data_IF_830581476603
#
_entry.id   IF_830581476603
#
_cell.length_a   1.000
_cell.length_b   1.000
_cell.length_c   1.000
_cell.angle_alpha   90.00
_cell.angle_beta   90.00
_cell.angle_gamma   90.00
#
_symmetry.space_group_name_H-M   'P 1'
#
loop_
_entity.id
_entity.type
_entity.pdbx_description
1 polymer ?
#
# COMPACT_ATOMS: atom_id res chain seq x y z
N UNK A 1 33.71 -15.20 31.90
CA UNK A 1 34.35 -14.17 31.64
C UNK A 1 33.13 -13.39 32.50
N UNK A 2 32.76 -12.21 33.00
CA UNK A 2 32.67 -11.76 34.28
C UNK A 2 31.61 -10.75 33.99
N UNK A 3 31.09 -10.80 32.95
CA UNK A 3 29.40 -10.03 33.68
C UNK A 3 28.35 -11.18 32.58
N UNK A 4 28.74 -12.32 32.16
CA UNK A 4 28.00 -13.53 31.06
C UNK A 4 27.47 -14.71 32.41
N UNK A 5 28.04 -14.46 33.27
CA UNK A 5 28.04 -16.20 34.17
C UNK A 5 28.71 -17.14 33.55
N UNK A 6 29.04 -16.97 32.36
CA UNK A 6 29.63 -18.21 31.55
C UNK A 6 31.25 -18.35 31.92
N UNK A 7 31.72 -19.91 31.82
CA UNK A 7 33.31 -19.92 32.12
C UNK A 7 33.53 -19.79 30.87
N UNK A 8 35.04 -18.94 30.28
CA UNK A 8 35.49 -19.32 29.24
C UNK A 8 37.01 -19.76 29.58
N UNK A 9 37.42 -20.98 29.04
CA UNK A 9 38.86 -21.39 28.86
C UNK A 9 39.77 -20.70 28.53
N UNK A 10 40.86 -19.75 29.46
CA UNK A 10 42.06 -19.11 28.88
C UNK A 10 43.10 -20.05 29.53
N UNK A 11 44.29 -20.03 28.73
CA UNK A 11 45.59 -20.40 28.61
C UNK A 11 45.99 -19.92 30.08
N UNK A 12 46.79 -20.86 30.62
CA UNK A 12 47.24 -20.72 31.78
C UNK A 12 47.82 -19.33 32.18
N UNK A 13 48.99 -19.04 30.97
CA UNK A 13 49.81 -18.02 31.04
C UNK A 13 49.65 -16.94 31.14
N UNK A 14 48.12 -16.79 31.22
CA UNK A 14 47.76 -15.28 30.80
C UNK A 14 46.75 -15.11 31.64
N UNK A 15 46.42 -15.67 32.84
CA UNK A 15 45.47 -15.60 33.77
C UNK A 15 46.24 -14.53 34.93
N UNK A 16 47.47 -14.28 34.50
CA UNK A 16 48.06 -13.50 35.44
C UNK A 16 47.82 -11.97 35.57
N UNK A 17 47.63 -11.06 34.20
CA UNK A 17 47.53 -10.31 33.69
C UNK A 17 45.88 -9.81 32.99
N UNK A 18 45.30 -8.71 33.84
CA UNK A 18 44.36 -8.59 33.35
C UNK A 18 44.27 -7.14 31.87
N UNK A 19 45.53 -6.79 31.91
CA UNK A 19 45.66 -6.21 30.18
C UNK A 19 45.63 -7.51 29.03
N UNK A 20 46.36 -8.73 29.42
CA UNK A 20 46.17 -9.96 28.67
C UNK A 20 44.96 -10.42 28.79
N UNK A 21 43.92 -10.60 29.15
CA UNK A 21 42.59 -11.24 29.49
C UNK A 21 41.87 -9.93 28.20
N UNK A 22 41.58 -8.91 28.24
CA UNK A 22 41.35 -8.23 27.58
C UNK A 22 41.65 -8.42 25.77
N UNK A 23 42.59 -9.02 25.27
CA UNK A 23 43.22 -10.05 24.38
C UNK A 23 42.13 -10.77 23.90
N UNK A 24 41.05 -11.69 24.77
CA UNK A 24 40.66 -13.05 24.73
C UNK A 24 39.03 -12.60 24.92
N UNK A 25 38.09 -12.14 23.93
CA UNK A 25 36.96 -11.41 23.77
C UNK A 25 35.87 -12.44 24.00
N UNK A 26 34.84 -12.66 24.81
CA UNK A 26 34.33 -13.89 25.14
C UNK A 26 33.56 -14.22 23.49
N UNK A 27 33.65 -15.91 22.80
CA UNK A 27 33.16 -16.40 21.60
C UNK A 27 31.53 -16.57 21.99
N UNK A 28 30.67 -16.09 22.97
CA UNK A 28 29.55 -17.01 23.35
C UNK A 28 28.76 -15.59 22.14
N UNK A 29 27.87 -16.43 22.02
CA UNK A 29 26.69 -15.36 20.89
C UNK A 29 26.22 -14.51 22.35
N UNK A 30 25.55 -13.03 21.94
CA UNK A 30 25.02 -12.28 22.61
C UNK A 30 23.44 -12.95 22.93
N UNK A 31 22.75 -12.94 21.59
CA UNK A 31 21.41 -13.34 21.52
C UNK A 31 20.36 -12.48 22.64
N UNK A 32 20.76 -11.36 22.95
CA UNK A 32 19.93 -9.96 24.05
C UNK A 32 19.00 -9.38 23.00
N UNK A 33 17.28 -9.59 23.31
CA UNK A 33 16.62 -9.14 22.31
C UNK A 33 16.97 -7.27 22.31
N UNK A 34 17.41 -6.71 21.12
CA UNK A 34 17.58 -5.17 21.26
C UNK A 34 16.43 -4.59 21.24
N UNK A 35 16.52 -3.19 21.00
CA UNK A 35 15.39 -1.99 21.26
C UNK A 35 14.11 -1.95 20.02
N UNK A 36 15.01 -2.93 18.98
CA UNK A 36 14.68 -2.54 17.75
C UNK A 36 13.67 -4.17 17.29
N UNK A 37 13.27 -5.21 18.72
CA UNK A 37 13.42 -6.10 18.92
C UNK A 37 13.31 -7.57 18.11
N UNK A 38 14.56 -7.36 17.47
CA UNK A 38 15.65 -8.29 16.91
C UNK A 38 16.63 -8.84 18.22
N UNK A 39 17.14 -10.02 17.46
CA UNK A 39 18.46 -10.34 18.74
C UNK A 39 19.55 -10.35 18.24
N UNK A 40 20.16 -9.93 19.14
CA UNK A 40 21.50 -9.38 18.55
C UNK A 40 22.23 -10.93 18.32
N UNK A 41 22.91 -10.58 17.23
CA UNK A 41 23.80 -11.48 16.07
C UNK A 41 25.58 -11.28 16.70
N UNK A 42 25.61 -10.57 17.45
CA UNK A 42 26.83 -10.42 17.94
C UNK A 42 27.38 -11.55 19.53
N UNK A 43 29.06 -11.35 19.27
CA UNK A 43 29.16 -11.80 20.40
C UNK A 43 29.22 -10.91 21.94
N UNK A 44 28.94 -11.36 23.22
CA UNK A 44 29.41 -11.33 24.54
C UNK A 44 30.45 -10.45 24.44
N UNK A 45 31.81 -10.53 23.64
CA UNK A 45 32.97 -10.16 23.79
C UNK A 45 33.33 -8.36 22.71
N UNK A 46 32.28 -8.45 21.79
CA UNK A 46 32.01 -7.31 20.82
C UNK A 46 30.88 -6.56 21.28
N UNK A 47 30.19 -6.92 22.31
CA UNK A 47 28.94 -6.22 22.94
C UNK A 47 29.18 -6.05 24.35
N UNK A 48 30.90 -5.69 24.52
CA UNK A 48 31.25 -4.98 25.91
C UNK A 48 30.25 -5.89 27.32
N UNK A 49 29.95 -6.90 26.86
CA UNK A 49 29.26 -8.01 27.95
C UNK A 49 28.25 -7.42 28.16
N UNK A 50 27.44 -7.26 26.87
CA UNK A 50 25.82 -6.35 27.14
C UNK A 50 25.86 -4.82 27.65
N UNK A 51 26.90 -4.47 27.80
CA UNK A 51 26.61 -3.27 27.67
C UNK A 51 26.13 -2.53 27.04
N UNK A 52 26.91 -1.97 25.36
CA UNK A 52 26.71 -1.69 24.49
C UNK A 52 26.82 -2.96 22.95
N UNK A 53 25.47 -3.12 22.82
CA UNK A 53 25.24 -4.56 21.19
C UNK A 53 25.88 -3.58 20.11
N UNK A 54 26.28 -4.26 19.34
CA UNK A 54 26.27 -4.06 18.16
C UNK A 54 25.16 -3.75 17.15
N UNK A 55 25.40 -3.21 16.31
CA UNK A 55 23.80 -2.36 15.09
C UNK A 55 23.77 -3.67 14.76
N UNK A 56 21.91 -3.53 14.86
CA UNK A 56 21.49 -4.82 14.49
C UNK A 56 21.40 -4.83 12.98
N UNK A 57 21.59 -6.13 12.59
CA UNK A 57 21.92 -6.08 10.64
C UNK A 57 20.77 -6.70 10.42
N UNK A 58 19.41 -7.04 10.90
CA UNK A 58 18.16 -7.56 10.07
C UNK A 58 17.99 -6.41 9.38
N UNK A 59 17.49 -6.74 8.42
CA UNK A 59 16.50 -5.86 7.55
C UNK A 59 15.42 -5.06 7.91
N UNK A 60 15.26 -3.79 8.01
CA UNK A 60 13.77 -3.36 8.34
C UNK A 60 13.03 -3.61 7.34
N UNK A 61 11.74 -4.44 7.61
CA UNK A 61 11.08 -4.46 6.87
C UNK A 61 9.58 -3.90 7.29
N UNK A 62 9.52 -2.54 7.72
CA UNK A 62 8.29 -1.62 8.46
C UNK A 62 7.88 -0.61 7.51
N UNK A 63 6.73 -0.40 7.10
CA UNK A 63 6.61 0.50 6.14
C UNK A 63 6.55 1.92 6.86
N UNK A 64 7.18 2.94 5.76
CA UNK A 64 7.35 4.15 6.28
C UNK A 64 6.46 5.23 6.20
N UNK A 65 6.43 6.17 6.53
CA UNK A 65 4.87 7.37 6.77
C UNK A 65 4.63 7.39 5.18
N UNK A 66 4.96 7.46 4.06
CA UNK A 66 5.34 7.60 2.86
C UNK A 66 5.26 6.30 1.93
N UNK A 67 4.53 5.19 3.01
CA UNK A 67 4.07 3.62 2.47
C UNK A 67 5.33 3.01 1.94
N UNK A 68 6.54 3.47 1.50
CA UNK A 68 7.43 2.45 1.39
C UNK A 68 7.89 1.69 2.15
N UNK A 69 8.48 0.48 1.78
CA UNK A 69 9.06 -0.78 2.50
C UNK A 69 10.67 -0.07 2.95
N UNK A 70 10.89 -0.30 4.61
CA UNK A 70 12.37 0.44 4.56
C UNK A 70 13.32 -0.96 4.05
N UNK A 71 13.85 -0.66 3.50
CA UNK A 71 15.38 -1.55 3.03
C UNK A 71 16.64 -1.30 3.58
N UNK A 72 16.19 -0.23 4.80
CA UNK A 72 18.03 -0.03 5.35
C UNK A 72 17.66 -1.12 6.81
N UNK A 73 19.55 -1.51 7.03
CA UNK A 73 19.58 -1.71 8.24
C UNK A 73 18.48 -1.87 9.58
N UNK A 74 18.34 -2.29 10.67
CA UNK A 74 17.21 -2.12 11.04
C UNK A 74 17.22 -1.50 12.52
N UNK A 75 17.66 0.02 12.61
CA UNK A 75 17.46 0.51 13.55
C UNK A 75 16.24 1.24 14.54
N UNK A 76 16.77 1.95 15.57
CA UNK A 76 15.54 2.49 16.64
C UNK A 76 14.52 3.70 15.49
N UNK A 77 15.48 4.23 14.67
CA UNK A 77 14.82 4.81 13.68
C UNK A 77 15.08 4.79 12.11
N UNK A 78 14.40 4.65 11.57
CA UNK A 78 14.53 4.26 9.99
C UNK A 78 14.88 5.44 9.26
N UNK A 79 15.99 5.63 8.90
CA UNK A 79 16.18 6.90 7.80
C UNK A 79 15.08 7.07 6.57
N UNK A 80 15.19 8.28 6.04
CA UNK A 80 14.42 8.67 5.38
C UNK A 80 14.34 7.61 3.70
N UNK A 81 13.65 7.57 3.67
CA UNK A 81 13.29 6.73 2.01
C UNK A 81 14.26 7.05 1.05
N UNK A 82 14.57 6.27 0.53
CA UNK A 82 15.83 6.78 -0.45
C UNK A 82 15.08 5.67 -2.00
N UNK A 83 14.01 5.23 -1.77
CA UNK A 83 13.26 5.14 -3.20
C UNK A 83 12.65 5.96 -4.04
N UNK A 84 12.68 5.99 -5.50
CA UNK A 84 11.70 6.85 -6.11
C UNK A 84 10.35 7.24 -5.98
N UNK A 85 9.48 8.59 -5.86
CA UNK A 85 8.43 8.84 -5.68
C UNK A 85 7.50 7.67 -6.82
N UNK A 86 6.41 7.45 -6.30
CA UNK A 86 5.65 6.47 -7.14
C UNK A 86 4.10 7.51 -7.57
N UNK A 87 4.35 8.76 -7.23
CA UNK A 87 3.71 9.86 -8.17
C UNK A 87 3.44 9.81 -9.31
N UNK A 88 2.46 9.38 -10.27
CA UNK A 88 2.53 9.70 -11.74
C UNK A 88 0.77 9.98 -11.86
N UNK A 89 1.02 10.79 -13.02
CA UNK A 89 -0.20 11.22 -13.95
C UNK A 89 -0.12 10.35 -14.93
N UNK A 90 -1.32 10.43 -16.28
CA UNK A 90 -1.09 9.58 -17.17
C UNK A 90 -0.35 10.07 -18.56
N UNK A 91 0.34 11.37 -18.09
CA UNK A 91 1.55 12.33 -19.00
C UNK A 91 3.38 11.65 -18.68
N UNK A 92 2.72 11.76 -17.45
CA UNK A 92 4.76 11.21 -16.90
C UNK A 92 4.52 10.75 -15.31
N UNK A 93 5.69 9.94 -15.17
CA UNK A 93 6.17 9.49 -13.70
C UNK A 93 7.01 10.46 -13.12
N UNK A 94 6.56 10.42 -11.97
CA UNK A 94 8.13 10.88 -11.08
C UNK A 94 9.03 10.26 -10.94
N UNK A 95 10.26 11.19 -11.33
CA UNK A 95 11.85 10.66 -11.29
C UNK A 95 12.71 11.30 -9.97
N UNK A 96 11.75 11.48 -9.44
CA UNK A 96 12.65 12.47 -8.06
C UNK A 96 12.79 11.26 -6.87
N UNK A 97 13.37 11.44 -5.81
CA UNK A 97 13.35 10.30 -4.46
C UNK A 97 12.23 11.40 -3.77
N UNK A 98 11.79 10.21 -2.87
CA UNK A 98 10.67 10.33 -2.09
C UNK A 98 10.89 10.91 -1.03
N UNK A 99 10.10 11.86 -0.70
CA UNK A 99 10.09 13.04 0.19
C UNK A 99 10.81 14.23 -0.61
N UNK A 100 10.97 14.24 -1.98
CA UNK A 100 11.26 15.41 -2.86
C UNK A 100 10.35 16.41 -3.02
N UNK A 101 10.15 17.40 -3.43
CA UNK A 101 8.99 18.36 -4.32
C UNK A 101 8.54 17.74 -5.71
N UNK A 102 7.53 17.10 -5.98
CA UNK A 102 7.31 16.61 -7.28
C UNK A 102 6.93 17.92 -7.96
N UNK A 103 7.22 17.82 -9.18
CA UNK A 103 6.64 18.90 -10.00
C UNK A 103 5.61 18.60 -10.52
N UNK A 104 4.84 19.86 -10.41
CA UNK A 104 3.26 19.85 -11.02
C UNK A 104 3.39 19.17 -12.49
N UNK A 105 2.95 18.84 -12.85
CA UNK A 105 2.29 18.36 -14.44
C UNK A 105 1.13 19.76 -14.89
N UNK A 106 1.93 19.86 -15.76
CA UNK A 106 1.54 21.47 -16.41
C UNK A 106 0.74 21.06 -17.90
N UNK A 107 0.67 19.59 -18.40
CA UNK A 107 0.10 19.38 -19.60
C UNK A 107 -1.86 19.02 -19.36
N UNK A 108 -2.26 19.57 -20.72
CA UNK A 108 -3.57 19.97 -20.33
C UNK A 108 -4.27 18.13 -19.48
N UNK A 109 -5.13 18.21 -18.61
CA UNK A 109 -6.09 17.23 -18.12
C UNK A 109 -6.44 16.15 -19.49
N UNK A 110 -5.85 15.23 -18.96
CA UNK A 110 -6.94 13.99 -20.25
C UNK A 110 -8.22 13.27 -19.56
N UNK A 111 -8.78 14.29 -18.76
CA UNK A 111 -9.92 13.69 -18.18
C UNK A 111 -10.70 14.24 -19.15
N UNK A 112 -11.24 13.20 -20.29
CA UNK A 112 -12.37 14.05 -20.96
C UNK A 112 -12.61 12.55 -21.63
N UNK A 113 -14.25 12.88 -21.86
CA UNK A 113 -15.20 11.81 -22.93
C UNK A 113 -15.12 12.45 -24.10
N UNK A 114 -16.85 11.97 -24.43
CA UNK A 114 -17.09 12.60 -26.04
C UNK A 114 -18.29 13.77 -25.54
N UNK A 115 -18.76 13.45 -23.94
CA UNK A 115 -19.70 14.41 -23.17
C UNK A 115 -19.37 15.86 -22.31
N UNK A 116 -17.68 15.18 -22.01
CA UNK A 116 -17.38 16.41 -21.38
C UNK A 116 -15.99 16.53 -21.07
N UNK A 117 -15.00 17.66 -21.17
CA UNK A 117 -13.81 17.65 -21.31
C UNK A 117 -13.26 18.64 -20.18
N UNK A 118 -12.52 18.17 -19.64
CA UNK A 118 -11.51 19.31 -18.50
C UNK A 118 -10.69 19.86 -18.99
N UNK A 119 -11.14 21.32 -18.38
CA UNK A 119 -10.41 22.54 -19.26
C UNK A 119 -9.09 22.81 -18.58
N UNK A 120 -8.79 22.32 -17.21
CA UNK A 120 -7.63 22.23 -16.05
C UNK A 120 -6.84 21.79 -16.97
N UNK A 121 -5.81 22.41 -16.28
CA UNK A 121 -4.26 21.14 -15.63
C UNK A 121 -3.90 20.46 -15.56
N UNK A 122 -3.28 18.93 -15.28
CA UNK A 122 -3.11 17.88 -14.89
C UNK A 122 -3.47 18.23 -13.14
N UNK A 123 -2.35 19.02 -12.73
CA UNK A 123 -2.15 19.05 -11.57
C UNK A 123 -3.44 20.10 -10.83
N UNK A 124 -4.58 20.72 -11.48
CA UNK A 124 -5.52 21.36 -10.89
C UNK A 124 -6.51 19.95 -10.36
N UNK A 125 -7.70 20.57 -9.26
CA UNK A 125 -8.43 20.13 -9.55
C UNK A 125 -9.55 20.29 -10.74
N UNK A 126 -9.96 18.95 -11.13
CA UNK A 126 -10.85 18.84 -12.47
C UNK A 126 -11.84 19.62 -12.02
N UNK A 127 -12.20 20.96 -13.15
CA UNK A 127 -13.88 21.31 -13.06
C UNK A 127 -14.70 20.60 -13.77
N UNK A 128 -14.78 20.03 -14.16
CA UNK A 128 -15.64 18.30 -13.83
C UNK A 128 -16.29 17.32 -13.47
N UNK A 129 -17.25 17.36 -13.04
CA UNK A 129 -18.19 16.25 -12.83
C UNK A 129 -17.72 14.67 -13.59
N UNK A 130 -17.79 13.81 -12.83
CA UNK A 130 -18.47 12.17 -13.48
C UNK A 130 -19.20 12.76 -14.80
N UNK A 131 -19.18 11.46 -15.26
CA UNK A 131 -19.90 11.12 -16.72
C UNK A 131 -21.13 10.59 -16.46
N UNK A 132 -22.22 11.18 -16.78
CA UNK A 132 -23.77 9.91 -16.02
C UNK A 132 -24.17 9.75 -17.40
N UNK A 133 -23.63 9.63 -18.56
CA UNK A 133 -24.01 9.28 -20.24
C UNK A 133 -23.81 7.70 -20.20
N UNK A 134 -24.77 6.95 -20.49
CA UNK A 134 -24.34 5.32 -21.17
C UNK A 134 -23.31 5.35 -22.34
N UNK A 135 -22.51 4.26 -21.92
CA UNK A 135 -21.52 3.86 -22.93
C UNK A 135 -21.58 4.04 -24.21
N UNK A 136 -21.28 4.23 -25.59
CA UNK A 136 -21.84 4.37 -26.64
C UNK A 136 -21.21 2.78 -27.53
N UNK A 137 -20.00 2.18 -26.52
CA UNK A 137 -19.29 0.67 -26.96
C UNK A 137 -20.45 -0.15 -27.23
N UNK A 138 -20.10 -0.62 -28.13
CA UNK A 138 -20.67 -2.16 -29.03
C UNK A 138 -19.58 -3.11 -27.91
N UNK A 139 -20.13 -4.35 -27.10
CA UNK A 139 -19.79 -5.37 -26.39
C UNK A 139 -18.88 -6.43 -27.67
N UNK A 140 -18.29 -7.39 -27.67
CA UNK A 140 -17.86 -8.40 -28.14
C UNK A 140 -18.89 -9.78 -29.01
N UNK A 141 -19.91 -9.57 -28.23
CA UNK A 141 -20.87 -9.93 -28.43
C UNK A 141 -21.89 -9.29 -29.89
N UNK A 142 -21.83 -7.77 -30.17
CA UNK A 142 -21.96 -7.01 -31.44
C UNK A 142 -23.20 -6.66 -30.80
N UNK A 143 -24.29 -6.59 -29.22
CA UNK A 143 -24.82 -5.45 -28.56
C UNK A 143 -23.94 -4.90 -27.72
N UNK A 144 -25.10 -3.88 -27.69
CA UNK A 144 -24.83 -2.46 -26.50
C UNK A 144 -24.14 -2.68 -25.49
N UNK A 145 -23.20 -1.74 -25.08
CA UNK A 145 -22.48 -1.77 -23.39
C UNK A 145 -23.49 -1.21 -22.60
N UNK A 146 -23.62 -1.93 -21.32
CA UNK A 146 -24.77 -1.65 -20.54
C UNK A 146 -23.74 -0.92 -19.09
N UNK A 147 -22.71 -0.14 -19.90
CA UNK A 147 -21.68 0.35 -19.10
C UNK A 147 -21.79 1.88 -19.14
N UNK A 148 -21.19 2.88 -17.58
CA UNK A 148 -21.10 4.52 -17.90
C UNK A 148 -20.03 4.59 -19.07
N UNK A 149 -20.50 5.84 -19.11
CA UNK A 149 -18.96 6.27 -20.35
C UNK A 149 -17.87 6.89 -19.37
N UNK A 150 -17.09 6.15 -19.37
CA UNK A 150 -15.53 6.40 -18.73
C UNK A 150 -15.35 5.40 -17.75
N UNK A 151 -16.02 4.47 -17.81
CA UNK A 151 -15.41 3.89 -16.82
C UNK A 151 -15.32 2.32 -17.54
N UNK A 152 -14.42 1.04 -16.83
CA UNK A 152 -14.39 -0.51 -17.55
C UNK A 152 -15.51 -0.65 -17.92
N UNK A 153 -15.63 -1.30 -19.53
CA UNK A 153 -16.96 -1.62 -19.99
C UNK A 153 -16.82 -3.30 -19.40
N UNK A 154 -17.40 -3.50 -19.05
CA UNK A 154 -18.50 -5.11 -18.73
C UNK A 154 -17.75 -6.06 -19.85
N UNK A 155 -18.19 -6.86 -19.13
CA UNK A 155 -17.67 -8.39 -20.53
C UNK A 155 -18.75 -9.04 -20.66
N UNK A 156 -20.11 -8.60 -19.35
CA UNK A 156 -21.46 -9.39 -19.81
C UNK A 156 -22.38 -8.48 -20.41
N UNK A 157 -23.05 -9.04 -21.34
CA UNK A 157 -24.05 -8.53 -21.81
C UNK A 157 -25.50 -8.52 -21.61
N UNK A 158 -26.51 -7.25 -21.50
CA UNK A 158 -27.77 -7.87 -21.08
C UNK A 158 -28.76 -8.48 -22.03
N UNK A 159 -27.83 -8.90 -23.31
CA UNK A 159 -28.83 -9.94 -23.98
C UNK A 159 -28.45 -11.18 -23.76
N UNK A 160 -27.16 -11.58 -23.96
CA UNK A 160 -26.04 -12.78 -23.75
C UNK A 160 -26.42 -13.16 -22.23
N UNK A 161 -26.29 -12.66 -21.67
CA UNK A 161 -26.17 -12.69 -19.94
C UNK A 161 -27.11 -12.29 -18.63
N UNK A 162 -28.47 -12.66 -19.41
CA UNK A 162 -29.43 -12.02 -18.83
C UNK A 162 -29.35 -12.40 -17.16
N UNK A 163 -28.87 -13.85 -16.77
CA UNK A 163 -28.93 -14.32 -15.94
C UNK A 163 -28.01 -13.65 -14.98
N UNK A 164 -27.03 -13.23 -15.36
CA UNK A 164 -26.02 -12.43 -14.36
C UNK A 164 -26.50 -11.51 -13.98
N UNK A 165 -26.77 -10.38 -15.18
CA UNK A 165 -27.52 -9.45 -14.72
C UNK A 165 -28.45 -8.75 -14.08
N UNK A 166 -29.24 -10.14 -14.29
CA UNK A 166 -30.64 -9.87 -13.55
C UNK A 166 -30.98 -10.60 -11.91
N UNK A 167 -29.63 -11.20 -12.05
CA UNK A 167 -28.86 -11.52 -10.31
C UNK A 167 -29.15 -10.20 -9.41
N UNK A 168 -30.29 -10.48 -8.95
CA UNK A 168 -31.23 -9.16 -7.98
C UNK A 168 -29.99 -8.78 -6.87
N UNK A 169 -29.39 -8.35 -6.55
CA UNK A 169 -28.59 -8.06 -5.76
C UNK A 169 -29.28 -6.94 -5.29
N UNK A 170 -29.90 -6.14 -5.79
CA UNK A 170 -30.52 -4.67 -5.00
C UNK A 170 -32.00 -4.05 -5.53
N UNK A 171 -32.49 -5.24 -6.31
CA UNK A 171 -33.81 -5.01 -6.60
C UNK A 171 -33.87 -4.03 -7.74
N UNK A 172 -33.45 -2.98 -8.25
CA UNK A 172 -33.59 -2.15 -9.19
C UNK A 172 -32.79 -2.87 -10.60
N UNK A 173 -32.09 -3.87 -10.54
CA UNK A 173 -31.31 -4.41 -12.11
C UNK A 173 -32.34 -4.93 -13.31
N UNK A 174 -33.36 -4.72 -13.02
CA UNK A 174 -34.42 -5.32 -14.12
C UNK A 174 -34.91 -4.24 -15.11
N UNK A 175 -34.40 -3.10 -14.98
CA UNK A 175 -35.41 -1.96 -15.80
C UNK A 175 -34.21 -1.94 -16.82
N UNK A 176 -34.97 -1.40 -17.95
CA UNK A 176 -34.31 -1.40 -19.48
C UNK A 176 -33.36 -0.18 -19.58
N UNK A 177 -33.41 0.55 -18.61
CA UNK A 177 -31.74 1.80 -18.94
C UNK A 177 -31.27 1.71 -17.29
N UNK A 178 -31.09 0.13 -16.63
CA UNK A 178 -30.60 0.07 -15.68
C UNK A 178 -28.90 0.16 -16.10
N UNK A 179 -27.70 0.95 -15.59
CA UNK A 179 -26.44 1.36 -15.88
C UNK A 179 -25.73 0.53 -15.18
N UNK A 180 -24.64 -0.21 -15.63
CA UNK A 180 -23.48 -0.70 -14.47
C UNK A 180 -22.23 -0.76 -14.75
N UNK A 181 -21.70 -0.94 -12.71
CA UNK A 181 -20.41 -0.35 -13.02
C UNK A 181 -19.11 -1.78 -13.21
N UNK A 182 -18.38 -1.94 -13.92
CA UNK A 182 -17.59 -3.10 -13.45
C UNK A 182 -16.28 -2.66 -12.38
N UNK A 183 -16.37 -3.11 -11.05
CA UNK A 183 -14.89 -2.84 -10.34
C UNK A 183 -14.01 -3.91 -10.57
N UNK A 184 -13.12 -3.85 -10.97
CA UNK A 184 -12.07 -4.81 -11.46
C UNK A 184 -10.77 -5.37 -10.18
N UNK A 185 -11.03 -5.09 -9.65
CA UNK A 185 -10.63 -5.43 -8.22
C UNK A 185 -11.05 -6.54 -7.38
N UNK A 186 -12.64 -6.30 -7.39
CA UNK A 186 -13.49 -7.55 -6.32
C UNK A 186 -14.29 -8.30 -7.99
N UNK A 187 -14.27 -8.26 -9.11
CA UNK A 187 -15.18 -8.61 -10.70
C UNK A 187 -16.70 -8.43 -10.59
N UNK A 188 -17.19 -7.86 -9.17
CA UNK A 188 -18.58 -7.33 -9.38
C UNK A 188 -19.08 -6.77 -10.60
N UNK A 189 -20.50 -7.20 -11.31
CA UNK A 189 -21.09 -5.71 -11.78
C UNK A 189 -21.85 -5.55 -11.04
N UNK A 190 -22.15 -4.01 -10.79
CA UNK A 190 -23.21 -3.78 -10.02
C UNK A 190 -24.33 -2.50 -10.33
N UNK A 191 -25.35 -2.33 -10.32
CA UNK A 191 -25.80 -1.20 -11.04
C UNK A 191 -25.42 0.04 -9.81
N UNK A 192 -25.40 1.17 -11.00
CA UNK A 192 -24.95 2.55 -10.24
C UNK A 192 -26.05 3.26 -9.69
N UNK A 193 -27.25 3.38 -9.66
CA UNK A 193 -28.27 3.67 -8.83
C UNK A 193 -28.25 2.88 -7.63
N UNK A 194 -27.73 1.44 -7.17
CA UNK A 194 -27.71 0.57 -6.39
C UNK A 194 -26.12 1.10 -5.56
N UNK A 195 -25.26 1.05 -6.00
CA UNK A 195 -24.35 1.65 -5.61
C UNK A 195 -23.72 2.66 -4.66
N UNK A 196 -24.02 3.74 -5.60
CA UNK A 196 -24.72 5.08 -5.01
C UNK A 196 -25.41 5.23 -3.51
N UNK A 197 -26.55 4.78 -3.51
CA UNK A 197 -27.22 4.39 -2.17
C UNK A 197 -26.64 3.89 -1.17
N UNK A 198 -26.00 2.59 -1.53
CA UNK A 198 -25.02 1.59 -1.08
C UNK A 198 -24.33 2.27 -0.11
N UNK A 199 -23.18 3.51 -1.28
CA UNK A 199 -22.30 4.12 -0.42
C UNK A 199 -22.68 5.17 0.15
N UNK A 200 -23.71 6.09 0.05
CA UNK A 200 -24.56 7.16 1.01
C UNK A 200 -24.94 6.46 2.35
N UNK A 201 -25.70 5.26 2.34
CA UNK A 201 -25.59 4.06 3.40
C UNK A 201 -24.67 4.03 4.20
N UNK A 202 -23.85 3.65 3.60
CA UNK A 202 -22.02 3.91 4.67
C UNK A 202 -21.85 4.62 5.12
N UNK A 203 -22.05 5.93 4.08
CA UNK A 203 -21.27 6.96 4.59
C UNK A 203 -22.09 7.73 5.78
N UNK A 204 -23.33 7.85 5.99
CA UNK A 204 -24.49 7.91 6.76
C UNK A 204 -24.31 6.86 8.35
N UNK A 205 -23.51 5.58 8.14
CA UNK A 205 -23.75 4.57 9.10
C UNK A 205 -22.81 4.94 9.96
N UNK A 206 -21.68 5.83 9.78
CA UNK A 206 -20.25 6.16 10.41
C UNK A 206 -20.51 6.68 11.12
N UNK A 207 -20.14 6.14 12.61
CA UNK A 207 -20.34 7.44 13.92
C UNK A 207 -18.78 7.87 13.92
N UNK A 208 -18.34 8.98 14.33
CA UNK A 208 -17.74 9.83 14.19
C UNK A 208 -16.11 10.03 14.91
N UNK A 209 -15.90 8.36 15.47
CA UNK A 209 -14.92 7.63 16.52
C UNK A 209 -14.65 6.46 15.55
N UNK A 210 -15.16 6.15 14.43
CA UNK A 210 -14.13 5.10 13.93
C UNK A 210 -13.61 5.14 12.38
N UNK A 211 -12.19 4.67 12.24
CA UNK A 211 -11.10 4.97 11.33
C UNK A 211 -11.99 4.70 10.28
N UNK A 212 -11.97 5.57 9.03
CA UNK A 212 -12.28 5.31 7.33
C UNK A 212 -12.36 3.76 7.04
N UNK A 213 -13.23 3.09 7.07
CA UNK A 213 -13.30 1.87 6.86
C UNK A 213 -13.88 2.12 5.15
N UNK A 214 -13.54 1.02 4.09
CA UNK A 214 -14.09 1.07 3.01
C UNK A 214 -14.93 0.44 3.02
N UNK A 215 -15.87 0.71 2.51
CA UNK A 215 -17.08 -0.68 2.88
C UNK A 215 -16.55 -1.68 1.85
N UNK A 216 -17.37 -3.15 2.62
CA UNK A 216 -16.73 -3.90 2.00
C UNK A 216 -17.65 -4.15 0.92
N UNK A 217 -17.24 -5.45 -0.13
CA UNK A 217 -18.52 -5.40 -1.10
C UNK A 217 -19.36 -6.36 -0.55
N UNK A 218 -20.82 -6.07 -0.56
CA UNK A 218 -21.90 -7.08 -0.35
C UNK A 218 -21.28 -8.80 -0.95
N UNK A 219 -21.35 -9.85 -0.26
CA UNK A 219 -21.15 -11.20 0.05
C UNK A 219 -22.87 -11.21 -0.57
#
# INVERSE_FOLDING_TARGET
CLPCGDFVDVPCCIASSLSELQRFPCPKPCNAVLTCKHKCVGTCGKCQNGRLHISCEYKCERPLICSHVCKAPCTANCPPCLSFCETRCVHSKCNKRCGELCVPCKEPCAYKCKHLQCTRICSEPCDRGPCNEPCDQKLKCGHDCIGMCGEPCPRQCRICNKHIVQEILFGTEDEPDARFVFLPDCKHLIEVTSLDKFIETAFNNQNEDTALRFPECPR
#
